data_IF_260462230090
#
_entry.id   IF_260462230090
#
_cell.length_a   1.000
_cell.length_b   1.000
_cell.length_c   1.000
_cell.angle_alpha   90.00
_cell.angle_beta   90.00
_cell.angle_gamma   90.00
#
_symmetry.space_group_name_H-M   'P 1'
#
loop_
_entity.id
_entity.type
_entity.pdbx_description
1 polymer ?
#
# COMPACT_ATOMS: atom_id res chain seq x y z
N UNK A 1 -0.37 12.69 -7.83
CA UNK A 1 -1.57 12.35 -7.40
C UNK A 1 -1.44 12.28 -5.65
N UNK A 2 -0.50 11.42 -5.19
CA UNK A 2 0.09 11.44 -3.95
C UNK A 2 -0.56 12.59 -2.95
N UNK A 3 0.43 13.36 -2.98
CA UNK A 3 0.51 14.64 -2.71
C UNK A 3 -0.82 15.25 -2.78
N UNK A 4 -1.52 14.88 -3.96
CA UNK A 4 -3.26 15.75 -3.85
C UNK A 4 -3.73 15.28 -3.23
N UNK A 5 -3.81 14.14 -2.99
CA UNK A 5 -5.31 13.64 -1.98
C UNK A 5 -4.48 14.04 -0.38
N UNK A 6 -3.59 14.40 -0.13
CA UNK A 6 -2.91 14.67 1.11
C UNK A 6 -3.38 16.33 1.14
N UNK A 7 -2.98 16.89 0.26
CA UNK A 7 -3.32 18.46 0.41
C UNK A 7 -5.11 18.50 0.41
N UNK A 8 -5.81 17.57 -0.05
CA UNK A 8 -7.16 17.89 0.20
C UNK A 8 -7.17 17.95 1.30
N UNK A 9 -7.15 17.50 2.55
CA UNK A 9 -6.88 17.36 3.86
C UNK A 9 -7.40 16.06 3.92
N UNK A 10 -7.75 15.23 2.95
CA UNK A 10 -7.72 13.77 3.24
C UNK A 10 -6.70 12.67 3.82
N UNK A 11 -6.60 12.71 5.04
CA UNK A 11 -5.41 12.50 5.56
C UNK A 11 -5.23 11.04 5.56
N UNK A 12 -4.45 10.50 4.34
CA UNK A 12 -4.92 8.88 3.58
C UNK A 12 -2.99 8.55 3.72
N UNK A 13 -2.97 7.17 4.06
CA UNK A 13 -1.77 6.48 4.23
C UNK A 13 -1.66 6.16 2.76
N UNK A 14 -0.51 6.16 1.93
CA UNK A 14 -0.34 5.49 0.52
C UNK A 14 0.89 4.21 1.22
N UNK A 15 0.69 3.54 0.26
CA UNK A 15 1.49 2.56 -0.03
C UNK A 15 1.26 2.05 -1.39
N UNK A 16 2.57 2.48 -2.35
CA UNK A 16 3.52 1.99 -3.39
C UNK A 16 3.76 0.45 -3.97
N UNK A 17 2.71 -0.28 -4.51
CA UNK A 17 3.25 -1.59 -4.77
C UNK A 17 3.51 -1.78 -6.62
N UNK A 18 4.45 -1.58 -6.79
CA UNK A 18 4.77 -1.94 -8.59
C UNK A 18 5.56 -3.18 -8.70
N UNK A 19 5.55 -3.67 -9.95
CA UNK A 19 6.46 -4.29 -10.50
C UNK A 19 7.93 -3.84 -11.21
N UNK A 20 8.07 -2.44 -11.24
CA UNK A 20 9.30 -1.85 -11.13
C UNK A 20 10.41 -1.87 -10.31
N UNK A 21 11.33 -2.04 -10.54
CA UNK A 21 12.79 -2.31 -9.60
C UNK A 21 14.02 -1.15 -9.80
N UNK A 22 13.37 -0.11 -10.13
CA UNK A 22 14.12 0.40 -10.52
C UNK A 22 14.72 1.71 -9.35
N UNK A 23 15.43 2.01 -8.86
CA UNK A 23 15.67 3.02 -7.66
C UNK A 23 15.09 4.35 -7.66
N UNK A 24 15.53 4.74 -9.19
CA UNK A 24 14.71 6.25 -9.42
C UNK A 24 13.07 6.03 -9.56
N UNK A 25 12.72 4.86 -9.69
CA UNK A 25 11.54 5.14 -9.71
C UNK A 25 10.72 5.40 -8.03
N UNK A 26 11.38 4.28 -7.03
CA UNK A 26 10.93 4.37 -5.44
C UNK A 26 10.99 5.56 -5.06
N UNK A 27 12.53 6.39 -5.45
CA UNK A 27 12.72 7.87 -4.99
C UNK A 27 11.71 8.64 -5.72
N UNK A 28 11.41 8.27 -6.91
CA UNK A 28 10.55 9.61 -7.63
C UNK A 28 9.22 9.17 -6.84
N UNK A 29 8.44 8.38 -6.20
CA UNK A 29 7.37 7.72 -5.54
C UNK A 29 7.39 8.18 -4.13
N UNK A 30 8.52 7.94 -3.22
CA UNK A 30 8.35 8.39 -1.75
C UNK A 30 8.40 10.12 -2.00
N UNK A 31 9.33 10.76 -2.67
CA UNK A 31 9.04 12.19 -3.29
C UNK A 31 7.70 12.70 -3.43
N UNK A 32 7.02 11.87 -4.04
CA UNK A 32 5.58 12.29 -4.67
C UNK A 32 4.52 12.07 -2.89
N UNK A 33 4.73 11.99 -2.10
CA UNK A 33 4.15 11.56 -0.98
C UNK A 33 3.49 10.25 -0.57
N UNK A 34 3.81 9.44 -0.97
CA UNK A 34 3.79 7.66 -0.72
C UNK A 34 4.44 7.48 0.72
N UNK A 35 3.92 6.90 1.59
CA UNK A 35 4.51 6.71 3.15
C UNK A 35 5.20 5.24 2.74
N UNK A 36 4.94 4.49 1.95
CA UNK A 36 5.97 3.31 1.98
C UNK A 36 5.76 3.07 0.60
N UNK A 37 7.08 2.43 -0.02
CA UNK A 37 7.34 1.78 -1.10
C UNK A 37 7.46 0.21 -1.64
N UNK A 38 6.69 -0.68 -2.15
CA UNK A 38 7.00 -2.15 -2.20
C UNK A 38 6.94 -2.90 -3.36
N UNK A 39 8.23 -3.54 -3.93
CA UNK A 39 8.20 -4.60 -5.29
C UNK A 39 7.81 -5.36 -5.29
N UNK A 40 6.60 -5.96 -6.45
CA UNK A 40 6.56 -7.30 -6.53
C UNK A 40 7.54 -7.98 -7.30
N UNK A 41 7.29 -9.13 -6.94
CA UNK A 41 6.46 -9.89 -6.12
C UNK A 41 6.59 -10.02 -4.91
N UNK A 42 6.10 -10.09 -3.81
CA UNK A 42 6.26 -9.53 -2.33
C UNK A 42 5.05 -10.86 -1.99
N UNK A 43 5.82 -11.20 -0.22
CA UNK A 43 5.06 -11.49 0.46
C UNK A 43 3.99 -10.93 1.32
N UNK A 44 2.51 -11.73 1.37
CA UNK A 44 1.62 -11.19 2.09
C UNK A 44 1.64 -10.56 3.59
N UNK A 45 2.62 -11.43 4.00
CA UNK A 45 2.63 -11.28 5.27
C UNK A 45 3.65 -9.91 5.17
N UNK A 46 4.65 -9.63 4.37
CA UNK A 46 5.37 -8.54 4.01
C UNK A 46 4.60 -7.38 4.05
N UNK A 47 3.47 -7.50 3.08
CA UNK A 47 2.52 -6.11 3.03
C UNK A 47 2.05 -5.85 4.21
N UNK A 48 1.05 -6.66 5.09
CA UNK A 48 0.59 -6.59 6.24
C UNK A 48 1.81 -5.69 7.56
N UNK A 49 2.91 -6.33 7.54
CA UNK A 49 3.66 -5.86 8.56
C UNK A 49 4.05 -4.49 7.62
N UNK A 50 4.06 -3.76 6.71
CA UNK A 50 4.35 -2.56 5.79
C UNK A 50 3.43 -1.96 6.46
N UNK A 51 1.93 -2.29 5.72
CA UNK A 51 0.29 -1.65 6.71
C UNK A 51 0.41 -1.01 8.06
N UNK A 52 1.01 -1.92 8.95
CA UNK A 52 0.89 -2.13 10.15
C UNK A 52 2.27 -1.20 10.75
N UNK A 53 3.41 -0.91 10.20
CA UNK A 53 4.44 -0.28 10.68
C UNK A 53 3.81 1.16 9.97
N UNK A 54 3.28 1.66 8.71
CA UNK A 54 2.63 2.93 8.33
C UNK A 54 1.37 3.47 8.90
N UNK A 55 0.70 2.33 9.41
CA UNK A 55 -0.46 3.01 10.53
C UNK A 55 0.27 2.99 12.36
N UNK A 56 0.84 2.69 12.68
CA UNK A 56 1.64 2.90 13.87
C UNK A 56 2.52 4.29 13.98
N UNK A 57 3.20 4.87 12.44
CA UNK A 57 3.93 6.75 12.70
C UNK A 57 2.44 7.49 13.20
N UNK A 58 0.89 7.36 12.20
CA UNK A 58 0.12 7.97 12.43
C UNK A 58 -0.39 7.91 14.18
N UNK A 59 -0.59 7.01 14.82
CA UNK A 59 -1.21 6.57 16.00
C UNK A 59 -0.19 6.15 16.91
N UNK A 60 0.73 6.76 17.18
CA UNK A 60 1.96 6.62 18.58
C UNK A 60 1.41 6.04 19.53
N UNK A 61 0.18 6.20 20.26
CA UNK A 61 -0.40 6.21 20.93
C UNK A 61 -1.59 4.95 20.81
N UNK A 62 -1.41 4.12 19.80
CA UNK A 62 -2.23 2.73 19.91
C UNK A 62 -1.42 1.44 19.86
N UNK A 63 -1.24 0.53 21.35
CA UNK A 63 -0.13 -0.25 21.57
C UNK A 63 -0.76 -1.30 20.59
N UNK A 64 -1.91 -1.44 19.94
CA UNK A 64 -2.28 -2.39 18.71
C UNK A 64 -2.79 -2.02 17.73
N UNK A 65 -2.20 -1.26 16.56
CA UNK A 65 -3.06 -0.74 15.50
C UNK A 65 -3.93 -2.05 14.99
N UNK A 66 -5.45 -1.79 15.17
CA UNK A 66 -6.43 -2.87 14.46
C UNK A 66 -6.60 -2.01 13.32
N UNK A 67 -5.88 -3.19 12.14
CA UNK A 67 -6.65 -3.00 10.99
C UNK A 67 -8.18 -3.71 10.62
N UNK A 68 -8.87 -2.62 10.55
CA UNK A 68 -10.29 -3.16 9.79
C UNK A 68 -10.57 -2.94 8.74
N UNK A 69 -10.29 -4.07 7.86
CA UNK A 69 -10.77 -4.19 6.19
C UNK A 69 -11.91 -4.60 5.83
N UNK A 70 -12.84 -3.57 5.14
CA UNK A 70 -13.96 -4.21 4.37
C UNK A 70 -13.95 -5.56 3.82
N UNK A 71 -14.56 -6.22 3.62
CA UNK A 71 -14.95 -7.48 2.81
C UNK A 71 -14.20 -8.00 1.60
N UNK A 72 -14.76 -6.13 0.85
CA UNK A 72 -13.85 -6.27 -0.77
C UNK A 72 -12.44 -5.52 -0.43
N UNK A 73 -11.61 -5.46 0.45
CA UNK A 73 -10.17 -5.20 1.01
C UNK A 73 -9.78 -6.44 1.04
N UNK A 74 -10.57 -7.63 1.94
CA UNK A 74 -10.06 -8.84 1.91
C UNK A 74 -9.85 -9.35 0.94
N UNK A 75 -10.77 -9.53 0.33
CA UNK A 75 -11.06 -10.18 -1.15
C UNK A 75 -9.50 -9.79 -1.95
N UNK A 76 -9.55 -8.30 -2.02
CA UNK A 76 -8.65 -7.71 -3.18
C UNK A 76 -7.21 -8.24 -2.43
N UNK A 77 -7.10 -8.43 -1.26
CA UNK A 77 -6.10 -9.06 -0.85
C UNK A 77 -5.71 -10.19 -1.31
N UNK A 78 -6.39 -10.85 -0.96
CA UNK A 78 -6.86 -12.14 -1.31
C UNK A 78 -6.40 -12.78 -2.71
N UNK A 79 -6.81 -11.63 -3.79
CA UNK A 79 -6.25 -11.78 -5.25
C UNK A 79 -5.34 -11.29 -5.43
N UNK A 80 -4.58 -10.45 -4.86
CA UNK A 80 -3.60 -9.91 -5.29
C UNK A 80 -2.64 -10.83 -4.30
N UNK A 81 -2.53 -11.45 -3.61
CA UNK A 81 -1.75 -13.02 -3.20
C UNK A 81 -1.66 -14.37 -4.04
N UNK A 82 -3.31 -14.49 -4.41
CA UNK A 82 -2.90 -15.98 -5.45
C UNK A 82 -2.25 -14.83 -6.62
N UNK A 83 -2.00 -14.02 -6.76
CA UNK A 83 -1.60 -13.79 -8.34
C UNK A 83 -0.58 -12.62 -8.35
N UNK A 84 0.74 -13.03 -7.32
CA UNK A 84 1.86 -12.20 -7.05
C UNK A 84 2.97 -11.79 -8.22
N UNK A 85 2.35 -12.52 -9.33
CA UNK A 85 3.35 -12.05 -10.54
C UNK A 85 2.59 -11.45 -11.36
N UNK A 86 1.82 -11.61 -11.39
CA UNK A 86 0.29 -10.58 -12.61
C UNK A 86 0.27 -9.20 -11.68
N UNK A 87 0.12 -8.46 -13.27
CA UNK A 87 -0.40 -7.07 -12.46
C UNK A 87 -1.44 -7.18 -12.74
N UNK A 88 -1.97 -7.09 -11.52
CA UNK A 88 -3.75 -6.95 -11.63
C UNK A 88 -4.52 -5.30 -12.04
N UNK A 89 -4.75 -5.34 -13.34
CA UNK A 89 -5.71 -3.97 -13.60
C UNK A 89 -6.74 -3.66 -13.34
N UNK A 90 -7.41 -2.52 -12.82
CA UNK A 90 -8.09 -1.85 -12.68
C UNK A 90 -9.72 -2.56 -13.39
N UNK A 91 -9.41 -2.87 -15.04
CA UNK A 91 -10.51 -3.44 -15.55
C UNK A 91 -10.26 -5.14 -15.05
N UNK A 92 -9.42 -5.85 -14.51
CA UNK A 92 -9.31 -6.65 -13.84
C UNK A 92 -10.02 -6.88 -12.27
N UNK A 93 -10.94 -6.70 -11.98
CA UNK A 93 -11.29 -6.22 -10.70
C UNK A 93 -12.92 -6.01 -10.45
N UNK A 94 -13.20 -5.57 -12.29
CA UNK A 94 -14.73 -5.40 -12.12
C UNK A 94 -15.27 -6.47 -13.25
#
# INVERSE_FOLDING_TARGET
>A
MLCYLNNRGLDVLAIVVSARRAEQDKIATLGHGADDYMSKPFSPMELMARILTVLRRRHPKSSHPSLVLTMVECELMQLLMQHPDQVITKLGIY
#
